data_IF_848657163863
#
_entry.id   IF_848657163863
#
_cell.length_a   1.000
_cell.length_b   1.000
_cell.length_c   1.000
_cell.angle_alpha   90.00
_cell.angle_beta   90.00
_cell.angle_gamma   90.00
#
_symmetry.space_group_name_H-M   'P 1'
#
loop_
_entity.id
_entity.type
_entity.pdbx_description
1 polymer ?
#
# COMPACT_ATOMS: atom_id res chain seq x y z
N UNK A 1 40.43 -16.33 -19.61
CA UNK A 1 38.68 -15.43 -20.05
C UNK A 1 37.52 -16.10 -19.11
N UNK A 2 37.28 -17.50 -18.97
CA UNK A 2 36.47 -17.88 -18.32
C UNK A 2 36.83 -17.09 -16.61
N UNK A 3 37.75 -16.97 -16.12
CA UNK A 3 37.79 -16.18 -14.80
C UNK A 3 37.14 -14.61 -14.61
N UNK A 4 37.78 -13.54 -15.89
CA UNK A 4 36.54 -12.50 -16.10
C UNK A 4 35.68 -12.05 -16.55
N UNK A 5 35.27 -13.56 -16.95
CA UNK A 5 33.59 -13.51 -17.08
C UNK A 5 33.05 -13.80 -15.70
N UNK A 6 33.25 -14.40 -15.05
CA UNK A 6 33.34 -14.59 -13.77
C UNK A 6 33.42 -13.44 -12.71
N UNK A 7 34.02 -12.60 -12.62
CA UNK A 7 34.30 -11.38 -12.03
C UNK A 7 32.99 -10.49 -12.95
N UNK A 8 32.77 -10.57 -13.68
CA UNK A 8 32.19 -9.63 -14.37
C UNK A 8 30.13 -9.46 -13.56
N UNK A 9 30.03 -10.84 -13.42
CA UNK A 9 28.97 -11.27 -13.23
C UNK A 9 28.53 -10.83 -11.94
N UNK A 10 29.41 -10.50 -11.09
CA UNK A 10 29.19 -10.12 -9.49
C UNK A 10 29.30 -8.74 -9.47
N UNK A 11 29.30 -8.05 -10.38
CA UNK A 11 29.00 -6.50 -10.88
C UNK A 11 28.29 -6.01 -10.45
N UNK A 12 27.33 -6.92 -11.26
CA UNK A 12 25.33 -6.49 -11.78
C UNK A 12 24.81 -7.27 -10.76
N UNK A 13 24.76 -6.74 -9.66
CA UNK A 13 23.73 -7.04 -8.58
C UNK A 13 22.68 -5.64 -8.54
N UNK A 14 21.71 -5.88 -9.41
CA UNK A 14 20.47 -4.84 -9.23
C UNK A 14 19.96 -4.83 -8.08
N UNK A 15 19.59 -3.86 -7.45
CA UNK A 15 18.33 -4.22 -6.39
C UNK A 15 17.02 -4.76 -6.92
N UNK A 16 17.11 -6.27 -6.51
CA UNK A 16 15.65 -6.71 -6.37
C UNK A 16 14.85 -6.00 -5.58
N UNK A 17 13.65 -5.92 -5.75
CA UNK A 17 12.76 -5.44 -5.44
C UNK A 17 11.57 -6.53 -4.91
N UNK A 18 11.45 -7.24 -3.83
CA UNK A 18 10.73 -8.53 -3.98
C UNK A 18 9.44 -8.54 -3.48
N UNK A 19 8.31 -6.94 -3.99
CA UNK A 19 7.49 -7.04 -3.90
C UNK A 19 6.93 -6.58 -5.17
N UNK A 20 5.27 -6.94 -5.37
CA UNK A 20 4.67 -6.33 -6.70
C UNK A 20 4.56 -4.54 -6.83
N UNK A 21 4.12 -4.54 -5.49
CA UNK A 21 3.46 -2.82 -5.79
C UNK A 21 4.21 -2.05 -4.28
N UNK A 22 4.63 -0.99 -4.63
CA UNK A 22 5.46 0.03 -3.82
C UNK A 22 3.87 0.94 -2.86
N UNK A 23 4.74 2.05 -2.08
CA UNK A 23 3.47 3.41 -1.59
C UNK A 23 3.42 4.23 -2.43
N UNK A 24 4.54 3.91 -3.77
CA UNK A 24 4.02 5.02 -5.06
C UNK A 24 2.73 4.70 -5.72
N UNK A 25 2.64 3.46 -6.04
CA UNK A 25 1.43 2.87 -6.78
C UNK A 25 0.09 2.73 -5.97
N UNK A 26 0.32 2.79 -4.67
CA UNK A 26 -0.89 2.24 -3.85
C UNK A 26 -1.15 3.79 -3.68
N UNK A 27 -0.59 4.87 -3.19
CA UNK A 27 -0.65 6.22 -3.32
C UNK A 27 -1.47 6.52 -4.71
N UNK A 28 -0.50 6.47 -5.71
CA UNK A 28 -1.78 6.49 -7.27
C UNK A 28 -2.99 6.22 -6.88
N UNK A 29 -3.03 4.97 -6.81
CA UNK A 29 -4.46 4.55 -6.70
C UNK A 29 -5.32 5.25 -5.32
N UNK A 30 -5.08 5.54 -4.40
CA UNK A 30 -5.52 6.54 -3.48
C UNK A 30 -6.04 7.63 -3.80
N UNK A 31 -4.97 8.71 -5.07
CA UNK A 31 -5.27 9.65 -5.49
C UNK A 31 -6.44 9.68 -6.53
N UNK A 32 -5.85 8.43 -7.43
CA UNK A 32 -7.88 8.29 -8.60
C UNK A 32 -8.82 8.35 -7.26
N UNK A 33 -8.65 7.60 -6.24
CA UNK A 33 -10.27 7.47 -5.93
C UNK A 33 -10.22 8.93 -5.08
N UNK A 34 -10.00 9.93 -4.23
CA UNK A 34 -9.85 11.07 -4.15
C UNK A 34 -10.35 11.50 -5.64
N UNK A 35 -9.92 11.74 -6.56
CA UNK A 35 -10.54 12.06 -8.11
C UNK A 35 -12.11 11.93 -8.46
N UNK A 36 -12.82 10.64 -7.65
CA UNK A 36 -13.48 10.00 -7.91
C UNK A 36 -14.70 10.54 -6.79
N UNK A 37 -14.42 10.73 -5.57
CA UNK A 37 -14.76 11.25 -4.33
C UNK A 37 -15.18 12.83 -4.90
N UNK A 38 -14.49 13.59 -5.81
CA UNK A 38 -14.37 14.87 -6.20
C UNK A 38 -15.51 15.05 -7.79
N UNK A 39 -16.30 13.90 -7.65
CA UNK A 39 -16.32 14.43 -9.22
C UNK A 39 -15.90 14.79 -10.29
N UNK A 40 -14.29 14.31 -10.48
CA UNK A 40 -13.57 14.30 -11.58
C UNK A 40 -12.59 13.52 -11.62
N UNK A 41 -13.26 12.29 -11.96
CA UNK A 41 -12.66 11.15 -12.34
C UNK A 41 -12.67 9.86 -13.53
N UNK A 42 -11.58 10.36 -14.42
CA UNK A 42 -11.85 10.18 -15.47
C UNK A 42 -12.18 7.95 -15.51
N UNK A 43 -12.66 7.31 -16.86
CA UNK A 43 -12.96 5.94 -16.63
C UNK A 43 -11.43 4.79 -15.98
N UNK A 44 -10.33 5.33 -16.02
CA UNK A 44 -9.22 4.91 -15.39
C UNK A 44 -9.11 4.99 -14.00
N UNK A 45 -10.09 6.20 -13.61
CA UNK A 45 -9.37 6.59 -11.65
C UNK A 45 -10.45 5.28 -11.33
N UNK A 46 -11.61 5.29 -12.14
CA UNK A 46 -12.38 4.46 -11.19
C UNK A 46 -11.94 2.99 -11.15
N UNK A 47 -11.08 2.38 -12.02
CA UNK A 47 -10.51 1.14 -12.12
C UNK A 47 -9.53 1.29 -11.26
N UNK A 48 -8.72 2.03 -10.67
CA UNK A 48 -7.55 2.15 -10.02
C UNK A 48 -8.23 2.55 -8.72
N UNK A 49 -9.16 3.22 -8.24
CA UNK A 49 -9.79 3.13 -6.69
C UNK A 49 -10.26 1.89 -6.79
N UNK A 50 -11.03 0.83 -7.07
CA UNK A 50 -11.29 -0.41 -7.09
C UNK A 50 -10.35 -0.89 -6.80
N UNK A 51 -9.00 -0.67 -7.30
CA UNK A 51 -7.94 -1.68 -7.12
C UNK A 51 -7.00 -1.46 -5.66
N UNK A 52 -7.46 0.24 -5.46
CA UNK A 52 -6.63 0.53 -4.35
C UNK A 52 -8.12 0.16 -3.31
N UNK A 53 -9.67 -0.23 -3.15
CA UNK A 53 -10.09 -0.52 -2.55
C UNK A 53 -9.62 -2.16 -2.27
N UNK A 54 -9.92 -2.45 -3.01
CA UNK A 54 -9.45 -3.99 -2.79
C UNK A 54 -7.78 -4.84 -1.95
N UNK A 55 -7.21 -3.68 -2.26
CA UNK A 55 -5.81 -3.82 -1.41
C UNK A 55 -6.21 -3.21 -0.25
N UNK A 56 -6.32 -2.42 0.09
CA UNK A 56 -6.63 -2.01 1.54
C UNK A 56 -7.47 -3.00 2.43
N UNK A 57 -8.52 -3.39 1.81
CA UNK A 57 -9.62 -4.15 2.31
C UNK A 57 -8.56 -5.86 2.32
N UNK A 58 -8.22 -5.77 1.86
CA UNK A 58 -7.76 -7.61 2.40
C UNK A 58 -6.59 -7.27 2.88
N UNK A 59 -5.73 -6.64 3.04
CA UNK A 59 -4.79 -5.86 4.00
C UNK A 59 -5.65 -5.76 5.31
N UNK A 60 -7.05 -5.11 5.47
CA UNK A 60 -7.55 -5.49 7.05
C UNK A 60 -7.85 -6.37 7.33
N UNK A 61 -8.49 -7.38 6.08
CA UNK A 61 -9.08 -8.81 6.34
C UNK A 61 -8.17 -9.98 6.56
N UNK A 62 -6.45 -9.05 6.35
CA UNK A 62 -5.77 -10.79 6.50
C UNK A 62 -5.32 -10.38 8.03
N UNK A 63 -5.24 -9.17 8.30
CA UNK A 63 -4.52 -9.16 10.06
C UNK A 63 -5.88 -8.58 11.36
N UNK A 64 -7.27 -8.85 10.23
CA UNK A 64 -8.59 -8.24 11.74
C UNK A 64 -8.30 -9.14 12.47
N UNK A 65 -8.87 -8.62 13.94
CA UNK A 65 -9.00 -9.45 15.05
C UNK A 65 -7.34 -10.30 15.55
N UNK A 66 -6.29 -10.04 14.63
CA UNK A 66 -4.65 -10.31 15.17
C UNK A 66 -3.76 -9.44 15.46
N UNK A 67 -3.52 -7.96 14.65
CA UNK A 67 -3.04 -7.21 14.79
C UNK A 67 -4.01 -5.50 14.74
N UNK A 68 -5.30 -6.07 13.51
CA UNK A 68 -5.81 -4.82 13.74
C UNK A 68 -7.19 -4.91 14.29
N UNK A 69 -7.83 -4.18 15.35
CA UNK A 69 -9.04 -4.14 15.94
C UNK A 69 -9.42 -3.09 16.03
N UNK A 70 -10.27 -2.98 15.09
CA UNK A 70 -11.27 -1.48 15.27
C UNK A 70 -12.47 -1.43 16.05
N UNK A 71 -13.41 -0.60 16.85
CA UNK A 71 -14.47 -0.39 17.30
C UNK A 71 -15.71 -1.28 16.48
N UNK A 72 -16.46 -1.93 16.62
CA UNK A 72 -17.88 -2.38 15.82
C UNK A 72 -18.31 -1.18 15.25
N UNK A 73 -18.56 -1.49 14.21
CA UNK A 73 -19.40 -0.53 12.93
C UNK A 73 -18.12 0.41 12.19
N UNK A 74 -16.98 -0.04 12.13
CA UNK A 74 -15.92 0.42 11.08
C UNK A 74 -16.61 0.08 9.83
N UNK A 75 -16.24 0.98 8.56
CA UNK A 75 -17.07 1.26 7.13
C UNK A 75 -15.63 0.69 6.31
N UNK A 76 -15.55 0.30 5.65
CA UNK A 76 -14.48 0.12 4.50
C UNK A 76 -14.26 1.69 4.33
N UNK A 77 -14.82 2.77 3.78
CA UNK A 77 -14.93 3.86 3.55
C UNK A 77 -13.72 4.92 5.09
N UNK A 78 -13.33 4.47 6.08
CA UNK A 78 -12.75 5.10 7.18
C UNK A 78 -11.11 3.62 6.71
N UNK A 79 -11.21 2.69 6.70
CA UNK A 79 -10.20 1.82 6.74
C UNK A 79 -9.40 2.68 4.94
N UNK A 80 -10.23 2.72 4.40
CA UNK A 80 -9.57 3.65 2.94
C UNK A 80 -8.57 5.16 3.40
N UNK A 81 -9.48 5.56 4.41
CA UNK A 81 -9.37 6.99 4.51
C UNK A 81 -7.88 6.63 5.67
N UNK A 82 -8.15 5.42 6.44
CA UNK A 82 -6.66 5.92 7.00
C UNK A 82 -5.69 4.89 6.32
N UNK A 83 -5.37 4.37 5.82
CA UNK A 83 -4.40 4.41 4.54
C UNK A 83 -3.84 5.10 4.06
N UNK A 84 -5.39 5.87 3.37
CA UNK A 84 -4.57 6.94 2.40
C UNK A 84 -3.76 8.31 3.23
N UNK A 85 -4.63 8.71 4.16
CA UNK A 85 -3.75 9.58 4.98
C UNK A 85 -2.40 9.20 5.87
N UNK A 86 -2.28 8.25 6.04
CA UNK A 86 -0.75 7.81 6.47
C UNK A 86 -0.10 7.99 5.22
N UNK A 87 -0.37 7.42 3.95
CA UNK A 87 0.56 7.63 2.62
C UNK A 87 1.07 9.12 2.52
N UNK A 88 -0.31 10.19 2.42
CA UNK A 88 -0.64 11.65 2.48
C UNK A 88 0.86 12.05 3.03
N UNK A 89 0.81 11.50 4.58
CA UNK A 89 1.72 12.25 5.52
C UNK A 89 3.35 11.65 5.75
N UNK A 90 3.56 10.48 5.18
CA UNK A 90 4.79 10.01 5.06
C UNK A 90 5.34 9.57 3.25
N UNK A 91 5.12 10.59 2.41
CA UNK A 91 5.92 10.08 1.04
C UNK A 91 7.54 9.68 1.01
N UNK A 92 8.13 10.26 2.40
CA UNK A 92 9.30 9.45 2.55
C UNK A 92 9.40 8.11 2.78
N UNK A 93 8.70 7.30 2.76
CA UNK A 93 8.23 5.72 2.80
C UNK A 93 7.45 4.66 1.96
N UNK A 94 7.06 5.71 0.61
CA UNK A 94 6.39 5.49 0.17
C UNK A 94 7.14 4.36 -1.25
N UNK A 95 8.52 4.65 -1.36
CA UNK A 95 9.24 3.72 -1.97
C UNK A 95 9.07 1.64 -1.58
N UNK A 96 8.47 1.63 0.21
CA UNK A 96 8.45 0.82 1.10
C UNK A 96 6.75 -0.25 0.05
N UNK A 97 7.32 -1.20 0.36
CA UNK A 97 6.27 -2.49 -0.05
C UNK A 97 4.90 -1.92 0.11
N UNK A 98 3.82 -1.59 -0.58
CA UNK A 98 2.37 -1.14 -0.51
C UNK A 98 1.95 -2.04 1.24
N UNK A 99 1.89 -3.56 0.70
CA UNK A 99 1.63 -3.89 1.96
C UNK A 99 1.30 -3.85 3.23
N UNK A 100 3.33 -3.48 3.37
CA UNK A 100 3.69 -2.86 4.80
C UNK A 100 2.88 -1.71 5.15
N UNK A 101 3.02 -0.67 4.14
CA UNK A 101 2.80 0.81 4.83
C UNK A 101 1.31 0.72 4.96
N UNK A 102 0.43 0.16 4.23
CA UNK A 102 -0.97 -0.18 4.40
C UNK A 102 -1.02 -0.74 6.01
N UNK A 103 -0.32 -2.13 6.27
CA UNK A 103 -0.54 -2.58 7.19
C UNK A 103 -0.39 -1.56 8.58
N UNK A 104 0.85 -0.70 8.13
CA UNK A 104 1.60 0.05 9.40
C UNK A 104 0.01 1.06 9.63
N UNK A 105 -0.52 1.69 8.60
CA UNK A 105 -1.46 2.47 8.94
C UNK A 105 -2.88 2.04 9.54
N UNK A 106 -3.05 0.93 9.67
CA UNK A 106 -3.85 0.07 9.72
C UNK A 106 -4.08 -0.24 11.66
N UNK A 107 -2.78 -0.99 11.90
CA UNK A 107 -2.52 -1.13 13.08
C UNK A 107 -1.70 0.35 13.98
N UNK A 108 -1.43 0.93 13.28
CA UNK A 108 -1.27 2.24 13.88
C UNK A 108 -3.26 2.80 14.48
N UNK A 109 -3.75 3.08 13.72
CA UNK A 109 -5.40 3.42 13.82
C UNK A 109 -6.32 2.75 14.45
N UNK A 110 -5.64 1.55 14.42
CA UNK A 110 -6.89 0.00 15.28
C UNK A 110 -6.37 -1.00 15.97
N UNK A 111 -5.37 -0.83 16.87
CA UNK A 111 -4.41 -1.30 17.38
C UNK A 111 -5.20 -1.98 18.35
N UNK A 112 -4.60 -3.68 18.52
CA UNK A 112 -5.30 -4.55 19.39
C UNK A 112 -4.90 -3.91 20.69
N UNK A 113 -6.10 -4.11 21.63
CA UNK A 113 -5.32 -4.27 23.45
C UNK A 113 -4.81 -5.31 23.44
N UNK A 114 -3.44 -5.06 24.31
CA UNK A 114 -2.24 -6.47 24.68
C UNK A 114 -2.85 -7.35 25.81
#
# INVERSE_FOLDING_TARGET
>A
MKKIIASLLLAVSLPSYAFFYDGNQLSEWNNARKKALNNNAEPVDYLDAGVYRGFVIATYNAFQNTSICPEPGITVGQVEDVVGLYLDNHPELRTKPASELAYKALVSAFPCKK
#
